data_IF_022155395627
#
_entry.id   IF_022155395627
#
_cell.length_a   1.000
_cell.length_b   1.000
_cell.length_c   1.000
_cell.angle_alpha   90.00
_cell.angle_beta   90.00
_cell.angle_gamma   90.00
#
_symmetry.space_group_name_H-M   'P 1'
#
loop_
_entity.id
_entity.type
_entity.pdbx_description
1 polymer ?
#
# COMPACT_ATOMS: atom_id res chain seq x y z
N UNK A 1 -7.07 6.55 -51.54
CA UNK A 1 -8.29 6.92 -51.70
C UNK A 1 -8.90 5.53 -52.94
N UNK A 2 -10.28 5.59 -52.79
CA UNK A 2 -11.09 4.33 -53.48
C UNK A 2 -11.75 3.53 -51.62
N UNK A 3 -12.49 2.95 -51.94
CA UNK A 3 -14.19 3.81 -52.98
C UNK A 3 -15.51 3.41 -51.60
N UNK A 4 -16.10 4.36 -51.34
CA UNK A 4 -17.32 4.21 -50.98
C UNK A 4 -18.48 3.50 -52.00
N UNK A 5 -18.99 2.50 -51.56
CA UNK A 5 -20.22 1.72 -52.95
C UNK A 5 -21.06 1.67 -51.99
N UNK A 6 -22.65 2.14 -52.46
CA UNK A 6 -23.84 1.88 -52.08
C UNK A 6 -23.99 1.00 -52.93
N UNK A 7 -24.26 -0.11 -52.39
CA UNK A 7 -25.55 -1.16 -52.71
C UNK A 7 -26.70 -1.15 -51.30
N UNK A 8 -27.74 -0.57 -51.97
CA UNK A 8 -29.31 -1.56 -52.56
C UNK A 8 -29.56 -2.73 -51.34
N UNK A 9 -31.65 -2.62 -50.86
CA UNK A 9 -32.22 -3.45 -50.42
C UNK A 9 -31.73 -4.80 -50.65
N UNK A 10 -31.37 -5.69 -49.46
CA UNK A 10 -31.83 -6.92 -49.46
C UNK A 10 -32.05 -7.48 -47.76
N UNK A 11 -33.55 -7.82 -47.81
CA UNK A 11 -33.77 -8.31 -46.27
C UNK A 11 -32.67 -9.75 -45.88
N UNK A 12 -31.90 -9.29 -45.15
CA UNK A 12 -31.47 -10.08 -44.15
C UNK A 12 -31.96 -9.35 -42.72
N UNK A 13 -32.11 -10.23 -41.90
CA UNK A 13 -32.38 -9.89 -39.95
C UNK A 13 -31.01 -9.23 -39.61
N UNK A 14 -30.94 -8.30 -38.82
CA UNK A 14 -29.67 -8.04 -38.47
C UNK A 14 -29.28 -8.89 -37.37
N UNK A 15 -28.24 -10.17 -37.31
CA UNK A 15 -27.58 -10.75 -36.32
C UNK A 15 -26.76 -9.70 -35.60
N UNK A 16 -27.49 -8.87 -34.64
CA UNK A 16 -27.02 -8.22 -33.54
C UNK A 16 -24.86 -8.60 -33.45
N UNK A 17 -24.06 -8.02 -33.55
CA UNK A 17 -23.35 -8.54 -33.51
C UNK A 17 -23.23 -8.08 -31.93
N UNK A 18 -22.90 -9.86 -31.59
CA UNK A 18 -22.97 -9.79 -29.97
C UNK A 18 -21.61 -9.42 -29.34
N UNK A 19 -21.46 -8.13 -29.50
CA UNK A 19 -20.40 -7.23 -29.09
C UNK A 19 -20.42 -7.23 -27.26
N UNK A 20 -19.08 -7.81 -26.53
CA UNK A 20 -18.62 -7.05 -25.48
C UNK A 20 -18.55 -5.64 -24.84
N UNK A 21 -19.90 -5.15 -23.79
CA UNK A 21 -19.81 -4.11 -23.76
C UNK A 21 -18.75 -3.90 -22.15
N UNK A 22 -17.60 -2.87 -22.21
CA UNK A 22 -16.81 -2.84 -20.80
C UNK A 22 -17.08 -1.59 -20.47
N UNK A 23 -17.53 -0.81 -19.14
CA UNK A 23 -17.27 0.14 -18.90
C UNK A 23 -17.04 0.54 -17.44
N UNK A 24 -15.86 2.03 -17.05
CA UNK A 24 -15.35 2.50 -16.51
C UNK A 24 -16.21 3.70 -15.82
N UNK A 25 -16.95 2.84 -14.20
CA UNK A 25 -17.49 4.29 -13.02
C UNK A 25 -16.36 4.56 -11.83
N UNK A 26 -17.01 5.90 -11.50
CA UNK A 26 -16.37 5.85 -10.31
C UNK A 26 -17.13 6.66 -9.31
N UNK A 27 -16.81 6.33 -7.95
CA UNK A 27 -17.68 6.58 -6.87
C UNK A 27 -16.81 7.35 -5.91
N UNK A 28 -17.17 7.92 -4.86
CA UNK A 28 -16.20 8.42 -3.75
C UNK A 28 -14.81 6.99 -3.27
N UNK A 29 -13.59 7.14 -3.17
CA UNK A 29 -12.82 5.94 -2.97
C UNK A 29 -13.30 4.63 -3.76
N UNK A 30 -14.00 4.55 -4.87
CA UNK A 30 -13.96 3.91 -5.27
C UNK A 30 -14.39 3.78 -6.83
N UNK A 31 -13.63 2.94 -7.43
CA UNK A 31 -13.57 2.14 -8.71
C UNK A 31 -14.66 0.87 -9.61
N UNK A 32 -15.38 1.21 -10.21
CA UNK A 32 -16.32 0.67 -11.01
C UNK A 32 -16.04 -0.18 -11.91
N UNK A 33 -15.69 -1.57 -12.60
CA UNK A 33 -15.48 -2.10 -13.53
C UNK A 33 -16.47 -2.78 -13.99
N UNK A 34 -17.47 -2.62 -15.09
CA UNK A 34 -18.65 -3.23 -15.32
C UNK A 34 -17.94 -4.04 -17.19
N UNK A 35 -19.04 -4.84 -16.86
CA UNK A 35 -18.93 -5.89 -18.20
C UNK A 35 -20.23 -6.55 -18.77
N UNK A 36 -20.45 -6.68 -19.75
CA UNK A 36 -21.76 -7.21 -19.80
C UNK A 36 -21.39 -7.75 -21.30
N UNK A 37 -22.17 -9.10 -21.23
CA UNK A 37 -21.86 -10.05 -22.56
C UNK A 37 -23.54 -10.82 -22.48
N UNK A 38 -24.33 -10.54 -23.69
CA UNK A 38 -25.72 -11.41 -23.54
C UNK A 38 -26.26 -10.67 -22.59
N UNK A 39 -26.85 -11.68 -21.95
CA UNK A 39 -28.35 -11.82 -20.40
C UNK A 39 -26.71 -11.58 -18.59
N UNK A 40 -25.38 -11.48 -19.04
CA UNK A 40 -24.70 -11.86 -18.22
C UNK A 40 -24.23 -10.34 -18.03
N UNK A 41 -24.40 -9.98 -16.59
CA UNK A 41 -23.45 -8.72 -16.20
C UNK A 41 -22.53 -9.33 -14.79
N UNK A 42 -21.65 -8.59 -15.36
CA UNK A 42 -20.39 -8.87 -14.01
C UNK A 42 -20.11 -7.41 -13.85
N UNK A 43 -20.15 -6.92 -12.28
CA UNK A 43 -19.26 -5.77 -12.17
C UNK A 43 -18.18 -6.25 -10.90
N UNK A 44 -17.05 -5.32 -10.94
CA UNK A 44 -15.86 -5.27 -9.93
C UNK A 44 -15.63 -4.18 -9.27
N UNK A 45 -15.75 -4.00 -8.02
CA UNK A 45 -15.81 -2.83 -7.57
C UNK A 45 -14.19 -3.35 -6.58
N UNK A 46 -13.60 -1.96 -6.75
CA UNK A 46 -12.41 -1.69 -6.00
C UNK A 46 -12.39 -0.89 -4.93
N UNK A 47 -12.20 -0.88 -3.96
CA UNK A 47 -12.29 0.18 -2.54
C UNK A 47 -11.36 0.52 -2.23
N UNK A 48 -10.67 1.89 -2.51
CA UNK A 48 -9.42 2.39 -2.26
C UNK A 48 -8.63 2.50 -0.93
N UNK A 49 -9.59 2.78 0.15
CA UNK A 49 -9.25 2.70 1.49
C UNK A 49 -9.01 1.63 1.82
N UNK A 50 -9.85 0.56 1.76
CA UNK A 50 -9.47 -0.83 1.97
C UNK A 50 -8.49 -1.14 1.29
N UNK A 51 -7.49 -1.05 0.24
CA UNK A 51 -6.41 -1.35 -0.41
C UNK A 51 -5.12 -1.11 0.62
N UNK A 52 -4.28 -1.90 1.08
CA UNK A 52 -2.82 -2.18 1.44
C UNK A 52 -1.94 -1.87 0.36
N UNK A 53 -1.85 -1.72 -0.93
CA UNK A 53 -0.80 -2.10 -1.40
C UNK A 53 -0.18 -3.27 -1.58
N UNK A 54 -0.21 -4.24 -1.28
CA UNK A 54 0.21 -5.40 -1.36
C UNK A 54 0.79 -6.21 -2.73
N UNK A 55 -0.17 -5.74 -3.44
CA UNK A 55 0.38 -6.44 -4.91
C UNK A 55 -0.37 -7.87 -5.54
N UNK A 56 -0.61 -8.24 -4.34
CA UNK A 56 -0.87 -9.77 -4.67
C UNK A 56 -2.05 -10.50 -6.15
N UNK A 57 -2.95 -9.34 -5.88
CA UNK A 57 -4.00 -8.98 -7.47
C UNK A 57 -3.08 -8.56 -8.66
N UNK A 58 -2.34 -7.96 -8.33
CA UNK A 58 -0.93 -7.87 -9.75
C UNK A 58 -0.78 -9.19 -9.57
N UNK A 59 0.02 -9.71 -8.58
CA UNK A 59 0.86 -10.88 -9.31
C UNK A 59 0.22 -11.91 -9.71
N UNK A 60 -0.96 -12.62 -9.23
CA UNK A 60 -2.17 -13.28 -9.76
C UNK A 60 -2.81 -12.90 -11.24
N UNK A 61 -2.48 -12.13 -11.24
CA UNK A 61 -3.62 -11.53 -12.76
C UNK A 61 -3.09 -12.02 -14.17
N UNK A 62 -4.26 -13.19 -14.67
CA UNK A 62 -4.05 -13.66 -15.71
C UNK A 62 -3.13 -13.04 -17.04
N UNK A 63 -3.86 -11.62 -17.09
CA UNK A 63 -3.63 -10.64 -17.84
C UNK A 63 -2.93 -9.53 -18.08
N UNK A 64 -2.13 -9.43 -16.85
CA UNK A 64 -1.22 -7.96 -16.44
C UNK A 64 -1.86 -7.12 -16.33
N UNK A 65 -3.46 -6.73 -16.08
CA UNK A 65 -4.28 -5.46 -15.91
C UNK A 65 -4.32 -4.92 -14.95
N UNK A 66 -3.36 -5.37 -13.68
CA UNK A 66 -3.17 -4.19 -12.72
C UNK A 66 -1.99 -4.22 -12.31
N UNK A 67 -1.51 -2.54 -12.22
CA UNK A 67 -0.26 -1.92 -12.03
C UNK A 67 -0.55 -1.23 -10.78
N UNK A 68 0.91 -1.36 -10.15
CA UNK A 68 0.82 -0.92 -8.42
C UNK A 68 0.46 1.24 -8.88
N UNK A 69 -0.03 1.41 -7.98
CA UNK A 69 -0.31 3.36 -8.37
C UNK A 69 1.00 3.79 -7.25
N UNK A 70 0.60 4.92 -6.81
CA UNK A 70 2.17 5.62 -5.85
C UNK A 70 1.88 5.42 -4.68
N UNK A 71 2.31 4.29 -4.22
CA UNK A 71 2.35 3.27 -3.38
C UNK A 71 3.57 3.47 -1.71
N UNK A 72 4.25 4.45 -2.92
CA UNK A 72 5.45 4.98 -1.43
C UNK A 72 5.06 6.23 -1.22
N UNK A 73 4.58 6.87 -2.07
CA UNK A 73 4.14 8.41 -1.79
C UNK A 73 3.15 8.53 -0.63
N UNK A 74 1.88 7.24 -0.68
CA UNK A 74 1.00 7.34 -0.10
C UNK A 74 1.08 7.30 1.77
N UNK A 75 2.15 5.86 1.27
CA UNK A 75 3.08 5.24 2.40
C UNK A 75 3.81 6.37 3.71
N UNK A 76 4.73 7.48 2.71
CA UNK A 76 4.75 8.47 3.12
C UNK A 76 4.20 9.75 3.75
N UNK A 77 2.85 9.89 3.50
CA UNK A 77 1.97 10.56 3.81
C UNK A 77 2.17 12.00 2.43
N UNK A 78 2.70 11.62 1.48
CA UNK A 78 2.91 12.89 0.59
C UNK A 78 1.21 12.69 -0.31
N UNK A 79 1.22 11.91 -0.45
CA UNK A 79 0.02 12.00 -0.98
C UNK A 79 -1.41 11.07 -0.30
N UNK A 80 -2.61 11.79 -0.16
CA UNK A 80 -3.74 10.95 0.50
C UNK A 80 -4.14 10.01 0.44
N UNK A 81 -4.56 9.20 1.64
CA UNK A 81 -4.86 8.02 1.19
C UNK A 81 -5.84 7.72 0.14
N UNK A 82 -7.11 8.67 -0.39
CA UNK A 82 -8.06 8.45 -1.28
C UNK A 82 -7.21 7.83 -2.76
N UNK A 83 -5.61 8.29 -2.55
CA UNK A 83 -4.94 7.93 -4.33
C UNK A 83 -4.93 6.28 -4.24
N UNK A 84 -5.17 5.90 -5.30
CA UNK A 84 -5.85 4.76 -5.85
C UNK A 84 -4.25 3.97 -6.07
N UNK A 85 -3.83 3.28 -4.64
CA UNK A 85 -2.68 1.92 -4.51
C UNK A 85 -2.44 0.52 -5.84
N UNK A 86 -3.87 0.89 -6.31
CA UNK A 86 -3.01 0.40 -8.16
C UNK A 86 -3.87 0.88 -8.79
N UNK A 87 -3.98 0.46 -10.08
CA UNK A 87 -4.54 1.23 -11.02
C UNK A 87 -4.59 -0.59 -11.68
N UNK A 88 -6.20 -0.25 -12.54
CA UNK A 88 -6.84 -1.44 -13.93
C UNK A 88 -6.97 -0.88 -14.37
N UNK A 89 -6.12 -1.46 -15.96
CA UNK A 89 -6.60 -1.41 -17.34
C UNK A 89 -8.19 -1.87 -17.24
N UNK A 90 -9.18 -1.36 -17.59
CA UNK A 90 -10.17 -1.91 -17.87
C UNK A 90 -10.74 -2.45 -18.90
N UNK A 91 -9.84 -2.45 -19.73
CA UNK A 91 -9.81 -2.72 -21.71
C UNK A 91 -9.29 -4.48 -21.30
N UNK A 92 -8.25 -4.53 -20.45
CA UNK A 92 -7.39 -5.35 -20.51
C UNK A 92 -7.95 -6.31 -19.27
N UNK A 93 -8.96 -6.00 -18.47
CA UNK A 93 -9.33 -6.86 -17.80
C UNK A 93 -10.48 -7.97 -18.10
N UNK A 94 -10.22 -9.19 -17.67
CA UNK A 94 -11.09 -10.45 -18.02
C UNK A 94 -12.29 -10.92 -17.25
N UNK A 95 -12.12 -9.89 -16.38
CA UNK A 95 -13.64 -10.00 -14.92
C UNK A 95 -13.84 -11.40 -14.29
N UNK A 96 -12.25 -12.01 -14.42
CA UNK A 96 -12.19 -13.65 -13.70
C UNK A 96 -12.44 -13.82 -12.08
N UNK A 97 -12.18 -12.21 -11.63
CA UNK A 97 -12.49 -12.04 -9.43
C UNK A 97 -11.08 -12.70 -9.39
N UNK A 98 -9.60 -13.10 -9.57
CA UNK A 98 -8.97 -13.78 -9.16
C UNK A 98 -8.71 -12.43 -8.03
N UNK A 99 -8.72 -11.01 -8.08
CA UNK A 99 -8.12 -10.30 -7.40
C UNK A 99 -8.88 -10.11 -6.08
N UNK A 100 -10.21 -10.35 -6.21
CA UNK A 100 -11.07 -10.79 -4.98
C UNK A 100 -10.65 -11.96 -4.45
N UNK A 101 -10.78 -12.58 -4.76
CA UNK A 101 -9.93 -14.19 -3.77
C UNK A 101 -9.11 -14.29 -3.09
N UNK A 102 -7.64 -13.55 -3.66
CA UNK A 102 -6.40 -12.89 -3.33
C UNK A 102 -6.25 -11.88 -2.19
N UNK A 103 -7.92 -11.48 -2.23
CA UNK A 103 -7.15 -9.50 -1.54
C UNK A 103 -7.26 -9.97 -0.08
N UNK A 104 -6.44 -9.83 0.76
CA UNK A 104 -5.89 -10.00 2.20
C UNK A 104 -6.85 -8.99 2.91
N UNK A 105 -7.77 -7.98 2.65
CA UNK A 105 -8.15 -7.03 2.97
C UNK A 105 -9.28 -6.49 2.87
N UNK A 106 -10.12 -7.25 1.52
CA UNK A 106 -11.69 -7.18 1.27
C UNK A 106 -11.59 -6.13 0.75
N UNK A 107 -10.32 -5.63 -0.30
CA UNK A 107 -10.37 -4.19 -0.97
C UNK A 107 -11.34 -4.61 -2.46
N UNK A 108 -12.07 -5.90 -2.95
CA UNK A 108 -12.64 -5.49 -4.31
C UNK A 108 -13.84 -6.47 -3.58
N UNK A 109 -15.28 -6.24 -4.34
CA UNK A 109 -16.54 -6.62 -4.17
C UNK A 109 -16.95 -7.16 -5.70
N UNK A 110 -17.06 -8.31 -5.85
CA UNK A 110 -17.76 -8.94 -7.35
C UNK A 110 -19.46 -9.40 -7.00
N UNK A 111 -19.84 -8.55 -8.36
CA UNK A 111 -21.48 -8.48 -8.62
C UNK A 111 -21.41 -9.26 -9.76
N UNK A 112 -22.46 -10.37 -9.29
CA UNK A 112 -23.46 -11.22 -11.38
C UNK A 112 -24.56 -10.92 -10.72
N UNK A 113 -25.37 -10.93 -12.55
CA UNK A 113 -26.46 -10.51 -12.78
C UNK A 113 -26.33 -11.52 -14.45
N UNK A 114 -27.41 -12.53 -14.15
CA UNK A 114 -28.42 -12.80 -13.32
C UNK A 114 -27.85 -13.79 -12.08
N UNK A 115 -28.44 -13.69 -10.81
CA UNK A 115 -27.89 -14.02 -9.52
C UNK A 115 -28.22 -15.98 -9.05
N UNK A 116 -26.96 -16.22 -8.89
CA UNK A 116 -26.60 -18.21 -8.66
C UNK A 116 -26.11 -18.58 -9.46
N UNK A 117 -25.64 -17.30 -10.88
CA UNK A 117 -25.32 -18.12 -12.08
C UNK A 117 -23.89 -18.32 -12.42
N UNK A 118 -23.04 -17.72 -11.13
CA UNK A 118 -21.60 -17.69 -10.74
C UNK A 118 -21.57 -17.63 -9.33
N UNK A 119 -21.25 -18.98 -8.36
CA UNK A 119 -21.26 -18.74 -7.56
C UNK A 119 -19.42 -18.75 -6.90
N UNK A 120 -18.81 -17.48 -6.40
CA UNK A 120 -17.49 -17.62 -5.74
C UNK A 120 -17.35 -18.42 -5.21
N UNK A 121 -18.53 -19.15 -4.11
CA UNK A 121 -17.84 -20.29 -3.08
C UNK A 121 -17.16 -21.59 -3.61
N UNK A 122 -18.02 -21.70 -5.37
CA UNK A 122 -17.47 -23.22 -5.91
C UNK A 122 -16.33 -22.81 -6.19
N UNK A 123 -15.41 -21.84 -6.33
CA UNK A 123 -13.83 -21.39 -6.61
C UNK A 123 -12.91 -21.85 -5.57
N UNK A 124 -11.65 -21.97 -5.35
CA UNK A 124 -10.42 -22.10 -4.91
C UNK A 124 -10.35 -20.78 -4.56
N UNK A 125 -9.87 -20.61 -2.81
CA UNK A 125 -9.31 -18.99 -2.24
C UNK A 125 -8.16 -19.21 -1.23
N UNK A 126 -8.22 -17.85 -1.64
CA UNK A 126 -6.50 -17.88 -0.34
C UNK A 126 -6.76 -18.29 0.72
N UNK A 127 -6.21 -18.96 1.88
CA UNK A 127 -6.49 -19.39 3.13
C UNK A 127 -6.35 -18.03 4.00
N UNK A 128 -7.36 -18.13 5.04
CA UNK A 128 -7.42 -17.47 5.84
C UNK A 128 -6.13 -17.00 6.51
N UNK A 129 -6.39 -15.79 7.04
CA UNK A 129 -5.16 -14.62 7.78
C UNK A 129 -5.47 -15.01 9.30
N UNK A 130 -6.05 -16.11 9.57
CA UNK A 130 -6.65 -16.16 11.02
C UNK A 130 -6.76 -17.70 11.69
N UNK A 131 -6.73 -17.92 12.61
CA UNK A 131 -7.43 -18.91 13.61
C UNK A 131 -8.23 -18.29 14.68
N UNK A 132 -8.73 -19.59 15.10
CA UNK A 132 -10.34 -19.60 15.89
C UNK A 132 -9.66 -20.47 16.95
N UNK A 133 -9.71 -20.26 18.03
CA UNK A 133 -9.84 -21.46 19.47
C UNK A 133 -11.57 -21.54 19.30
N UNK A 134 -12.03 -22.66 19.05
CA UNK A 134 -13.84 -22.53 18.83
C UNK A 134 -14.09 -23.02 20.39
N UNK A 135 -12.93 -23.55 21.33
CA UNK A 135 -13.60 -24.11 22.37
C UNK A 135 -13.60 -22.73 23.53
N UNK A 136 -12.85 -21.65 23.18
CA UNK A 136 -12.55 -20.05 23.99
C UNK A 136 -14.14 -19.11 23.24
N UNK A 137 -14.18 -19.24 22.10
CA UNK A 137 -14.49 -18.20 21.06
C UNK A 137 -16.29 -18.53 21.71
N UNK A 138 -16.91 -17.69 22.12
CA UNK A 138 -17.91 -16.90 22.66
C UNK A 138 -19.33 -16.62 21.99
N UNK A 139 -18.99 -16.32 20.47
CA UNK A 139 -19.98 -15.49 19.30
C UNK A 139 -20.63 -14.71 19.82
N UNK A 140 -20.13 -13.56 20.81
CA UNK A 140 -21.29 -12.52 21.64
C UNK A 140 -21.47 -11.57 20.96
N UNK A 141 -22.82 -11.33 20.30
CA UNK A 141 -23.26 -10.77 19.25
C UNK A 141 -23.37 -9.12 19.64
N UNK A 142 -23.70 -8.75 21.31
CA UNK A 142 -23.53 -8.10 21.55
C UNK A 142 -22.32 -6.93 22.25
N UNK A 143 -20.91 -7.73 22.01
CA UNK A 143 -19.53 -7.26 21.98
C UNK A 143 -19.62 -6.73 20.44
N UNK A 144 -19.02 -5.67 20.51
CA UNK A 144 -18.96 -4.80 19.15
C UNK A 144 -17.25 -5.59 18.37
N UNK A 145 -16.27 -5.75 19.60
CA UNK A 145 -15.05 -6.99 19.07
C UNK A 145 -15.43 -8.68 18.71
N UNK A 146 -16.18 -8.76 18.98
CA UNK A 146 -17.12 -9.84 18.29
C UNK A 146 -17.61 -9.69 17.40
N UNK A 147 -18.77 -9.16 17.40
CA UNK A 147 -19.13 -9.37 16.05
C UNK A 147 -18.44 -8.39 14.55
N UNK A 148 -17.52 -7.41 14.89
CA UNK A 148 -16.09 -7.16 14.10
C UNK A 148 -15.47 -8.49 13.37
N UNK A 149 -15.20 -9.33 14.28
CA UNK A 149 -14.70 -10.55 14.26
C UNK A 149 -15.49 -11.86 13.28
N UNK A 150 -17.08 -11.95 13.94
CA UNK A 150 -17.62 -12.30 13.19
C UNK A 150 -17.85 -12.12 11.42
N UNK A 151 -17.97 -10.79 11.64
CA UNK A 151 -17.95 -9.95 10.22
C UNK A 151 -17.01 -10.20 9.61
N UNK A 152 -15.79 -10.38 9.95
CA UNK A 152 -14.56 -10.54 9.17
C UNK A 152 -14.51 -11.62 8.72
N UNK A 153 -15.11 -12.79 9.09
CA UNK A 153 -15.24 -14.26 8.90
C UNK A 153 -14.96 -15.00 7.14
N UNK A 154 -15.91 -14.45 6.79
CA UNK A 154 -16.43 -14.83 5.57
C UNK A 154 -14.87 -14.43 4.27
N UNK A 155 -14.86 -13.38 4.20
CA UNK A 155 -13.90 -12.60 3.54
C UNK A 155 -12.70 -12.11 4.64
N UNK A 156 -11.58 -11.99 3.72
CA UNK A 156 -9.82 -11.41 4.63
C UNK A 156 -10.01 -10.08 4.43
N UNK A 157 -9.73 -9.74 5.96
CA UNK A 157 -10.08 -8.19 6.84
C UNK A 157 -8.39 -8.43 7.27
N UNK A 158 -7.37 -8.33 7.05
CA UNK A 158 -6.18 -8.15 7.77
C UNK A 158 -6.40 -6.69 8.37
N UNK A 159 -7.00 -5.54 8.11
CA UNK A 159 -6.44 -4.72 9.06
C UNK A 159 -7.32 -4.34 10.09
N UNK A 160 -8.59 -5.66 9.94
CA UNK A 160 -9.17 -5.44 11.31
C UNK A 160 -8.67 -6.64 12.39
N UNK A 161 -8.08 -7.84 11.88
CA UNK A 161 -7.20 -8.47 12.70
C UNK A 161 -6.70 -8.07 13.14
N UNK A 162 -5.61 -6.86 13.41
CA UNK A 162 -4.92 -6.63 14.66
C UNK A 162 -5.67 -6.15 15.58
N UNK A 163 -6.45 -5.30 15.52
CA UNK A 163 -7.51 -5.13 16.54
C UNK A 163 -8.35 -5.87 17.20
N UNK A 164 -8.62 -7.17 16.58
CA UNK A 164 -9.42 -8.45 16.91
C UNK A 164 -8.66 -9.07 17.70
N UNK A 165 -7.28 -9.02 17.75
CA UNK A 165 -6.34 -10.02 18.35
C UNK A 165 -5.96 -9.52 19.64
N UNK A 166 -5.94 -7.91 19.89
CA UNK A 166 -5.93 -6.90 20.71
C UNK A 166 -6.51 -7.32 21.65
N UNK A 167 -8.16 -7.08 21.16
CA UNK A 167 -9.17 -6.61 21.89
C UNK A 167 -9.88 -7.71 22.44
N UNK A 168 -9.76 -9.02 21.99
CA UNK A 168 -10.81 -10.34 21.83
C UNK A 168 -10.90 -10.21 23.39
N UNK A 169 -12.42 -10.49 24.21
CA UNK A 169 -12.47 -10.75 25.32
C UNK A 169 -11.76 -11.92 25.76
N UNK A 170 -11.88 -13.10 25.18
CA UNK A 170 -11.73 -14.63 25.20
C UNK A 170 -10.61 -14.71 24.44
N UNK A 171 -9.69 -13.94 24.16
CA UNK A 171 -8.16 -14.40 23.16
C UNK A 171 -8.22 -15.65 22.78
N UNK A 172 -9.41 -16.14 21.92
CA UNK A 172 -9.81 -17.08 21.35
C UNK A 172 -9.54 -16.73 19.54
N UNK A 173 -8.81 -15.85 19.27
CA UNK A 173 -8.44 -15.06 17.64
C UNK A 173 -6.86 -15.06 17.67
N UNK A 174 -6.20 -15.87 16.96
CA UNK A 174 -4.86 -15.45 16.77
C UNK A 174 -5.08 -15.34 14.94
N UNK A 175 -3.85 -14.29 14.91
CA UNK A 175 -3.52 -13.60 13.49
C UNK A 175 -2.66 -15.46 12.99
N UNK A 176 -2.94 -15.64 12.29
CA UNK A 176 -2.22 -17.15 11.47
C UNK A 176 -1.93 -16.63 9.50
N UNK A 177 -1.26 -16.93 9.37
CA UNK A 177 -1.14 -16.52 7.42
C UNK A 177 -0.83 -18.08 7.09
N UNK A 178 -1.93 -18.18 5.76
CA UNK A 178 -1.82 -18.88 5.03
C UNK A 178 -0.92 -18.53 4.08
N UNK A 179 0.53 -17.81 3.76
CA UNK A 179 1.30 -17.72 3.06
C UNK A 179 2.21 -17.60 4.36
N UNK A 180 3.40 -18.68 3.84
CA UNK A 180 4.55 -18.72 4.77
C UNK A 180 5.54 -18.44 4.25
N UNK A 181 6.90 -17.60 4.51
CA UNK A 181 7.52 -16.93 4.06
C UNK A 181 8.81 -16.43 5.20
N UNK A 182 9.88 -15.58 4.72
CA UNK A 182 10.53 -14.68 5.53
C UNK A 182 10.87 -13.05 4.91
N UNK A 183 10.97 -12.31 5.56
CA UNK A 183 11.30 -10.64 5.33
C UNK A 183 12.56 -10.48 5.17
N UNK A 184 13.43 -9.85 4.48
CA UNK A 184 15.06 -10.23 3.79
C UNK A 184 15.06 -8.43 3.99
N UNK A 185 15.93 -8.14 4.70
CA UNK A 185 16.47 -6.73 4.80
C UNK A 185 18.08 -6.80 3.86
N UNK A 186 17.65 -5.53 3.19
CA UNK A 186 18.93 -5.68 1.38
C UNK A 186 20.22 -4.90 2.80
N UNK A 187 20.90 -5.78 3.65
CA UNK A 187 21.90 -5.02 5.12
C UNK A 187 23.01 -3.84 4.36
N UNK A 188 23.61 -4.16 3.29
CA UNK A 188 24.57 -3.51 2.60
C UNK A 188 23.76 -2.09 1.53
N UNK A 189 22.57 -1.96 1.62
CA UNK A 189 21.35 -0.78 1.26
C UNK A 189 21.16 -0.42 2.29
N UNK A 190 21.03 -0.73 3.58
CA UNK A 190 20.74 0.30 4.80
C UNK A 190 21.08 1.55 5.40
N UNK A 191 22.21 2.03 4.54
CA UNK A 191 22.33 3.69 4.82
C UNK A 191 21.68 4.42 3.95
N UNK A 192 20.87 3.77 3.27
CA UNK A 192 19.36 4.87 1.96
C UNK A 192 18.45 4.71 2.76
N UNK A 193 18.29 3.90 3.89
CA UNK A 193 16.94 4.15 5.15
C UNK A 193 16.97 4.79 5.83
N UNK A 194 15.80 5.71 5.75
CA UNK A 194 15.37 7.09 6.98
C UNK A 194 14.37 6.46 7.95
N UNK A 195 14.21 5.66 8.72
CA UNK A 195 13.72 5.16 9.39
C UNK A 195 12.82 6.55 10.11
N UNK A 196 13.71 7.50 10.12
CA UNK A 196 13.19 8.56 10.91
C UNK A 196 12.10 9.78 10.41
N UNK A 197 12.47 9.70 8.90
CA UNK A 197 11.99 10.59 8.11
C UNK A 197 10.82 9.84 7.32
N UNK A 198 11.48 8.81 6.39
CA UNK A 198 10.08 7.98 5.65
C UNK A 198 9.79 6.99 6.20
N UNK A 199 9.11 6.34 6.95
CA UNK A 199 8.11 5.38 7.68
C UNK A 199 8.01 4.81 6.81
N UNK A 200 7.88 4.37 5.42
CA UNK A 200 6.44 3.99 4.80
C UNK A 200 6.09 2.84 4.82
N UNK A 201 7.48 1.54 5.11
CA UNK A 201 6.67 0.32 5.72
C UNK A 201 6.22 0.24 7.34
N UNK A 202 6.37 1.06 8.05
CA UNK A 202 5.73 0.98 8.93
C UNK A 202 4.29 1.76 8.76
N UNK A 203 4.32 2.95 8.35
CA UNK A 203 2.35 3.11 8.19
C UNK A 203 1.98 2.44 7.23
N UNK A 204 2.34 1.45 6.10
CA UNK A 204 1.67 1.17 5.25
C UNK A 204 1.22 -0.51 6.37
N UNK A 205 2.10 -1.01 6.95
CA UNK A 205 1.90 -2.07 7.47
C UNK A 205 0.52 -2.32 8.17
N UNK A 206 -0.18 -3.55 7.77
CA UNK A 206 -1.61 -3.11 8.13
C UNK A 206 -1.66 -3.69 9.64
N UNK A 207 -0.98 -4.95 10.15
CA UNK A 207 -0.33 -5.26 11.02
C UNK A 207 0.70 -4.73 12.50
N UNK A 208 1.51 -4.00 11.65
CA UNK A 208 2.02 -3.09 12.70
C UNK A 208 3.61 -3.75 13.13
N UNK A 209 3.75 -5.11 12.07
CA UNK A 209 4.95 -6.11 11.90
C UNK A 209 6.31 -5.17 12.06
N UNK A 210 6.27 -3.88 11.09
CA UNK A 210 7.89 -3.56 10.91
C UNK A 210 7.54 -1.98 11.92
N UNK A 211 9.00 -2.06 12.38
CA UNK A 211 9.08 -1.50 13.83
C UNK A 211 10.61 -0.93 13.76
N UNK A 212 10.55 0.29 14.60
CA UNK A 212 11.95 1.25 14.80
C UNK A 212 12.27 0.86 15.82
N UNK A 213 13.67 -0.10 16.35
CA UNK A 213 13.92 0.19 17.25
C UNK A 213 14.51 1.27 18.12
N UNK A 214 14.23 1.29 19.29
CA UNK A 214 14.50 2.53 20.12
C UNK A 214 15.36 2.74 21.57
N UNK A 215 15.68 1.39 21.70
CA UNK A 215 17.10 1.32 22.48
C UNK A 215 18.37 1.12 22.14
N UNK A 216 19.89 1.69 22.29
CA UNK A 216 20.77 1.28 21.97
C UNK A 216 20.97 -0.49 21.65
N UNK A 217 20.21 -1.37 22.56
CA UNK A 217 20.26 -2.49 22.88
C UNK A 217 19.64 -2.94 21.96
N UNK A 218 18.38 -2.55 21.32
CA UNK A 218 17.82 -3.49 20.41
C UNK A 218 18.18 -2.68 18.77
N UNK A 219 18.75 -1.92 18.78
CA UNK A 219 19.83 -1.10 17.50
C UNK A 219 20.55 -2.19 17.51
N UNK A 220 21.73 -2.46 18.55
CA UNK A 220 22.68 -3.44 17.76
C UNK A 220 21.94 -4.88 17.68
N UNK A 221 20.62 -5.21 18.17
CA UNK A 221 20.35 -6.57 17.94
C UNK A 221 19.78 -6.98 16.54
N UNK A 222 18.39 -5.52 15.94
CA UNK A 222 18.01 -6.14 15.32
C UNK A 222 17.82 -4.65 13.90
N UNK A 223 19.09 -3.63 14.22
CA UNK A 223 19.20 -3.12 13.42
C UNK A 223 18.74 -1.61 13.46
N UNK A 224 18.58 -0.65 12.28
CA UNK A 224 17.92 0.42 12.03
C UNK A 224 16.28 0.25 12.01
N UNK A 225 16.25 -0.99 11.28
CA UNK A 225 14.58 -1.09 11.01
C UNK A 225 14.41 -2.74 10.95
N UNK A 226 13.56 -3.23 11.77
CA UNK A 226 13.27 -4.70 11.99
C UNK A 226 11.22 -5.08 11.28
N UNK A 227 11.58 -6.03 11.31
CA UNK A 227 10.34 -6.84 10.77
C UNK A 227 9.61 -7.73 12.34
N UNK A 228 8.52 -7.85 13.25
CA UNK A 228 8.32 -8.91 13.65
C UNK A 228 7.69 -9.88 12.58
N UNK A 229 8.27 -10.81 12.47
CA UNK A 229 7.79 -11.95 11.57
C UNK A 229 6.75 -13.27 12.01
N UNK A 230 6.58 -12.78 13.36
CA UNK A 230 5.44 -13.87 14.15
C UNK A 230 3.98 -12.85 14.07
N UNK A 231 3.92 -11.72 13.39
CA UNK A 231 3.01 -11.02 13.39
C UNK A 231 2.44 -10.84 12.12
N UNK A 232 3.50 -10.75 11.03
CA UNK A 232 3.83 -11.03 9.38
C UNK A 232 2.84 -11.67 8.49
N UNK A 233 2.08 -11.13 7.89
CA UNK A 233 1.17 -12.06 6.71
C UNK A 233 2.12 -12.54 5.28
N UNK A 234 3.47 -11.96 5.30
CA UNK A 234 4.04 -11.94 3.50
C UNK A 234 3.52 -11.31 3.04
N UNK A 235 2.62 -10.41 2.94
CA UNK A 235 1.60 -9.57 1.92
C UNK A 235 2.60 -8.93 0.98
N UNK A 236 3.60 -8.42 1.55
CA UNK A 236 4.59 -7.35 0.24
C UNK A 236 4.02 -5.95 0.56
N UNK A 237 3.25 -5.18 1.03
CA UNK A 237 2.72 -4.13 1.32
C UNK A 237 4.14 -3.31 1.67
N UNK A 238 5.11 -3.92 2.68
CA UNK A 238 6.36 -3.03 2.78
C UNK A 238 7.53 -3.03 1.76
N UNK A 239 7.30 -3.93 0.74
CA UNK A 239 8.14 -4.21 -0.07
C UNK A 239 7.83 -3.42 -1.45
N UNK A 240 6.87 -2.60 -1.30
CA UNK A 240 5.68 -2.05 -2.62
C UNK A 240 5.92 -0.25 -1.95
N UNK A 241 5.91 -0.19 -0.46
CA UNK A 241 6.11 1.09 0.08
C UNK A 241 7.64 1.73 -0.43
N UNK A 242 8.90 0.83 0.09
CA UNK A 242 10.11 1.02 -0.07
C UNK A 242 10.35 2.14 -1.39
N UNK A 243 10.84 3.19 -1.15
CA UNK A 243 11.44 3.57 -2.26
C UNK A 243 12.72 3.49 -2.42
N UNK A 244 13.39 2.90 -1.54
CA UNK A 244 14.80 2.56 -1.98
C UNK A 244 14.97 0.97 -2.43
N UNK A 245 13.74 0.29 -2.34
CA UNK A 245 13.70 -1.05 -2.75
C UNK A 245 14.55 -1.81 -1.32
N UNK A 246 14.75 -1.87 -0.28
CA UNK A 246 15.26 -1.99 0.88
C UNK A 246 14.71 -3.55 1.07
N UNK A 247 13.03 -3.87 1.28
CA UNK A 247 12.48 -4.91 1.46
C UNK A 247 12.14 -6.08 0.48
N UNK A 248 13.20 -7.74 0.92
CA UNK A 248 11.86 -8.47 0.10
C UNK A 248 11.36 -9.32 1.21
N UNK A 249 10.19 -10.04 0.21
CA UNK A 249 9.41 -10.68 1.06
C UNK A 249 9.39 -11.92 0.54
N UNK A 250 9.99 -12.60 0.67
CA UNK A 250 10.13 -14.00 0.10
C UNK A 250 9.57 -15.26 0.58
N UNK A 251 8.29 -15.69 -0.09
CA UNK A 251 7.22 -16.22 0.33
C UNK A 251 7.71 -18.03 -0.20
N UNK A 252 7.79 -18.61 0.73
CA UNK A 252 7.77 -20.24 0.59
C UNK A 252 6.80 -21.17 0.73
N UNK A 253 5.29 -21.14 1.11
CA UNK A 253 4.18 -21.62 0.68
C UNK A 253 2.73 -20.72 0.65
N UNK A 254 1.91 -21.07 -0.08
CA UNK A 254 1.07 -20.90 0.17
C UNK A 254 -0.07 -21.66 0.18
N UNK A 255 -1.57 -21.50 1.25
CA UNK A 255 -2.01 -22.34 1.14
C UNK A 255 -3.42 -22.07 0.34
N UNK A 256 -4.03 -22.61 -0.23
CA UNK A 256 -5.16 -23.00 -1.26
C UNK A 256 -6.36 -23.26 -0.47
N UNK A 257 -7.42 -22.44 -0.35
CA UNK A 257 -8.77 -23.51 0.43
C UNK A 257 -9.65 -24.30 -1.16
N UNK A 258 -9.96 -25.17 -1.01
CA UNK A 258 -10.35 -25.96 -1.80
C UNK A 258 -12.23 -25.51 -1.51
N UNK A 259 -13.18 -25.51 -2.35
CA UNK A 259 -14.86 -24.90 -2.09
C UNK A 259 -15.01 -26.34 -1.47
N UNK A 260 -16.04 -25.96 -0.80
CA UNK A 260 -16.61 -27.26 0.05
C UNK A 260 -17.84 -27.82 -1.01
N UNK A 261 -17.97 -27.28 -1.88
CA UNK A 261 -18.70 -27.96 -3.21
C UNK A 261 -18.18 -26.90 -4.55
N UNK A 262 -17.26 -28.18 -4.95
CA UNK A 262 -16.30 -27.46 -6.18
C UNK A 262 -17.00 -27.34 -7.46
N UNK A 263 -17.48 -26.35 -8.34
CA UNK A 263 -17.95 -25.89 -9.90
C UNK A 263 -17.37 -27.08 -10.51
N UNK A 264 -18.04 -27.38 -11.29
CA UNK A 264 -17.40 -28.08 -12.75
C UNK A 264 -17.03 -27.13 -13.62
N UNK A 265 -16.30 -25.92 -13.60
CA UNK A 265 -15.31 -25.08 -14.06
C UNK A 265 -14.15 -25.47 -14.72
N UNK A 266 -14.23 -25.20 -15.97
CA UNK A 266 -12.48 -25.73 -16.82
C UNK A 266 -11.61 -24.81 -16.66
N UNK A 267 -11.58 -23.45 -16.06
CA UNK A 267 -10.48 -22.63 -15.34
C UNK A 267 -10.16 -22.96 -13.89
N UNK A 268 -10.57 -23.80 -13.32
CA UNK A 268 -10.26 -23.86 -12.12
C UNK A 268 -9.00 -24.15 -11.63
N UNK A 269 -8.17 -25.20 -12.44
CA UNK A 269 -6.84 -25.36 -12.43
C UNK A 269 -6.18 -23.85 -12.93
N UNK A 270 -6.52 -23.54 -13.97
CA UNK A 270 -5.56 -21.99 -13.89
C UNK A 270 -5.71 -21.07 -12.67
N UNK A 271 -6.58 -20.95 -11.94
CA UNK A 271 -6.71 -20.12 -10.61
C UNK A 271 -5.86 -21.29 -10.08
N UNK A 272 -5.98 -21.72 -9.23
CA UNK A 272 -5.06 -22.86 -8.75
C UNK A 272 -3.61 -22.28 -9.63
N UNK A 273 -2.96 -22.11 -10.17
CA UNK A 273 -2.06 -22.33 -10.84
C UNK A 273 -1.70 -20.81 -10.71
N UNK A 274 -2.61 -19.98 -10.91
CA UNK A 274 -2.30 -18.10 -10.91
C UNK A 274 -1.97 -17.82 -9.36
N UNK A 275 -3.14 -18.55 -8.65
CA UNK A 275 -2.80 -18.28 -7.04
C UNK A 275 -1.67 -18.39 -6.64
N UNK A 276 -1.01 -19.89 -6.89
CA UNK A 276 0.69 -20.04 -6.50
C UNK A 276 1.60 -19.32 -7.26
N UNK A 277 1.30 -18.66 -8.53
CA UNK A 277 2.22 -17.17 -8.47
C UNK A 277 2.84 -16.05 -7.70
N UNK A 278 1.92 -16.39 -6.35
CA UNK A 278 2.50 -15.44 -5.20
C UNK A 278 3.78 -16.29 -4.50
N UNK A 279 4.01 -17.21 -4.80
CA UNK A 279 5.22 -17.75 -4.62
C UNK A 279 6.46 -16.93 -5.30
N UNK A 280 6.15 -17.33 -6.64
CA UNK A 280 6.77 -17.05 -7.68
C UNK A 280 7.74 -15.94 -8.17
N UNK A 281 7.23 -14.75 -7.99
CA UNK A 281 8.13 -13.83 -8.21
C UNK A 281 8.72 -12.59 -7.61
N UNK A 282 10.23 -12.54 -7.19
CA UNK A 282 10.99 -11.53 -7.06
C UNK A 282 12.59 -12.20 -7.32
N UNK A 283 12.85 -13.03 -8.15
CA UNK A 283 14.84 -13.08 -8.57
C UNK A 283 14.60 -12.40 -9.79
N UNK A 284 13.71 -12.51 -10.78
CA UNK A 284 14.10 -11.89 -12.40
C UNK A 284 13.97 -11.10 -12.95
N UNK A 285 13.08 -9.83 -11.84
CA UNK A 285 12.67 -8.91 -12.56
C UNK A 285 13.54 -7.51 -11.71
N UNK A 286 14.43 -7.04 -12.39
CA UNK A 286 15.07 -5.78 -11.55
C UNK A 286 13.52 -4.68 -12.16
N UNK A 287 12.95 -4.39 -11.74
CA UNK A 287 12.19 -3.23 -12.21
C UNK A 287 12.37 -2.50 -12.62
N UNK A 288 12.48 -2.09 -14.19
CA UNK A 288 13.03 -0.55 -14.47
C UNK A 288 12.13 0.75 -14.19
N UNK A 289 12.45 1.53 -13.51
CA UNK A 289 11.36 2.22 -13.34
C UNK A 289 10.49 2.90 -14.27
N UNK A 290 9.21 3.00 -13.57
CA UNK A 290 8.73 3.25 -14.21
C UNK A 290 8.51 4.68 -14.66
N UNK A 291 8.77 4.99 -15.99
CA UNK A 291 8.61 6.18 -16.74
C UNK A 291 7.24 6.38 -17.04
N UNK A 292 7.09 7.35 -15.66
CA UNK A 292 5.15 7.76 -15.70
C UNK A 292 5.79 9.00 -16.74
N UNK A 293 4.43 8.63 -18.31
CA UNK A 293 4.78 10.07 -19.02
C UNK A 293 4.01 11.16 -18.30
N UNK A 294 5.51 11.58 -18.21
CA UNK A 294 5.18 13.31 -17.61
C UNK A 294 4.21 13.73 -19.43
N UNK A 295 2.95 13.54 -18.70
CA UNK A 295 1.84 14.57 -19.66
C UNK A 295 2.54 15.64 -19.76
N UNK A 296 2.98 16.11 -21.10
CA UNK A 296 3.56 17.46 -21.02
C UNK A 296 2.11 18.42 -21.27
N UNK A 297 1.43 18.44 -20.65
CA UNK A 297 0.14 19.39 -20.69
C UNK A 297 1.01 21.26 -21.16
N UNK A 298 0.95 21.10 -22.29
CA UNK A 298 1.43 22.43 -23.08
C UNK A 298 0.23 23.08 -22.06
N UNK A 299 0.37 23.66 -20.41
CA UNK A 299 0.29 25.11 -19.99
C UNK A 299 1.15 26.19 -20.84
N UNK A 300 0.27 26.57 -21.63
CA UNK A 300 0.31 27.65 -22.25
C UNK A 300 0.74 28.72 -20.66
N UNK A 301 1.93 28.42 -20.51
CA UNK A 301 2.84 29.97 -19.15
C UNK A 301 2.59 31.02 -19.89
N UNK A 302 1.56 31.36 -19.59
CA UNK A 302 1.25 33.07 -19.55
C UNK A 302 1.85 33.20 -17.88
N UNK A 303 3.24 33.73 -18.18
CA UNK A 303 4.31 33.77 -17.42
C UNK A 303 4.02 35.21 -16.41
N UNK A 304 3.06 35.48 -15.85
CA UNK A 304 3.11 36.15 -15.24
C UNK A 304 4.18 36.01 -13.77
N UNK A 305 5.26 36.30 -14.58
CA UNK A 305 6.38 36.59 -13.41
C UNK A 305 5.76 37.40 -12.67
N UNK A 306 5.73 36.89 -11.13
CA UNK A 306 5.64 37.02 -9.70
C UNK A 306 7.09 37.20 -9.95
N UNK A 307 7.53 38.84 -9.79
CA UNK A 307 8.60 38.94 -8.80
C UNK A 307 8.85 38.71 -7.77
N UNK A 308 8.57 37.75 -6.91
CA UNK A 308 8.77 37.70 -5.77
C UNK A 308 10.00 38.04 -5.45
N UNK A 309 10.47 39.68 -5.03
CA UNK A 309 11.47 40.61 -4.49
C UNK A 309 11.40 39.53 -3.14
N UNK A 310 12.77 38.46 -3.19
CA UNK A 310 13.39 37.91 -2.19
C UNK A 310 14.00 39.14 -1.62
N UNK A 311 13.85 39.64 -0.06
CA UNK A 311 14.26 40.70 1.08
C UNK A 311 15.74 40.47 0.89
N UNK A 312 16.45 41.47 0.29
CA UNK A 312 17.99 41.01 0.05
C UNK A 312 18.35 42.02 1.46
N UNK A 313 18.83 41.23 2.92
CA UNK A 313 19.39 41.77 4.11
C UNK A 313 20.56 42.57 3.51
N UNK A 314 21.05 43.61 4.05
CA UNK A 314 21.91 44.76 3.83
C UNK A 314 23.13 44.62 3.95
N UNK A 315 23.99 44.84 3.16
CA UNK A 315 25.80 44.34 3.86
C UNK A 315 26.24 44.59 5.01
N UNK A 316 25.41 45.83 5.60
CA UNK A 316 25.33 45.77 7.13
C UNK A 316 24.73 44.68 7.93
N UNK A 317 23.59 44.53 7.45
CA UNK A 317 23.03 42.90 8.47
C UNK A 317 23.28 41.52 8.13
N UNK A 318 23.73 41.50 6.82
CA UNK A 318 25.55 40.41 6.63
C UNK A 318 26.40 40.63 7.39
N UNK A 319 26.82 41.70 7.62
CA UNK A 319 28.00 41.90 8.48
C UNK A 319 27.56 41.21 9.74
N UNK A 320 26.51 41.70 10.16
CA UNK A 320 26.41 41.39 11.63
C UNK A 320 25.73 40.16 12.03
N UNK A 321 25.38 39.45 11.30
CA UNK A 321 25.22 38.47 10.76
C UNK A 321 26.45 36.91 11.15
N UNK A 322 27.58 37.68 9.92
CA UNK A 322 28.80 37.28 10.32
C UNK A 322 29.24 37.04 11.52
N UNK A 323 29.35 38.32 12.29
CA UNK A 323 29.78 38.39 13.79
C UNK A 323 28.70 37.42 14.45
N UNK A 324 27.50 37.94 14.43
CA UNK A 324 27.28 36.95 15.33
C UNK A 324 27.54 35.28 15.07
N UNK A 325 27.45 34.69 13.93
CA UNK A 325 27.85 33.52 13.91
C UNK A 325 29.30 33.33 14.45
N UNK A 326 30.13 34.03 14.09
CA UNK A 326 31.72 34.14 14.51
C UNK A 326 31.37 33.64 16.18
N UNK A 327 30.78 34.68 16.88
CA UNK A 327 30.58 34.16 18.12
C UNK A 327 30.26 33.15 18.70
N UNK A 328 29.10 32.64 17.94
CA UNK A 328 28.27 31.48 18.54
C UNK A 328 29.67 30.46 18.05
N UNK A 329 29.84 30.25 17.39
CA UNK A 329 30.73 29.30 16.72
C UNK A 329 32.32 29.42 18.10
N UNK A 330 32.12 30.39 18.86
CA UNK A 330 33.68 30.73 19.46
C UNK A 330 32.62 30.13 20.64
N UNK A 331 31.47 29.92 21.20
CA UNK A 331 30.73 29.53 22.54
C UNK A 331 31.19 27.92 22.37
N UNK A 332 30.58 27.65 20.97
CA UNK A 332 30.56 25.79 20.63
C UNK A 332 31.80 25.28 20.91
N UNK A 333 32.93 26.24 20.50
CA UNK A 333 34.36 25.65 21.28
C UNK A 333 34.14 25.27 22.13
N UNK A 334 33.96 25.66 23.37
CA UNK A 334 33.64 25.59 24.77
C UNK A 334 33.27 24.16 24.98
N UNK A 335 33.97 23.48 25.86
CA UNK A 335 34.09 21.83 26.35
C UNK A 335 32.59 22.13 27.24
N UNK A 336 32.63 22.85 28.13
CA UNK A 336 31.61 23.08 29.09
C UNK A 336 29.94 22.90 28.78
N UNK A 337 30.17 23.64 27.22
CA UNK A 337 28.81 24.52 26.62
C UNK A 337 28.33 23.22 25.64
N UNK A 338 29.50 22.38 25.12
CA UNK A 338 29.01 21.23 24.62
C UNK A 338 28.46 20.30 24.96
N UNK A 339 29.18 19.66 26.47
CA UNK A 339 28.53 19.33 27.22
C UNK A 339 26.88 19.10 28.40
N UNK A 340 26.58 20.59 28.19
CA UNK A 340 25.61 20.91 28.04
C UNK A 340 24.59 21.32 27.59
N UNK A 341 24.63 21.36 26.54
CA UNK A 341 23.87 20.72 25.05
C UNK A 341 23.42 19.52 24.98
N UNK A 342 24.83 18.73 25.11
CA UNK A 342 24.42 16.96 25.43
C UNK A 342 23.31 16.76 26.08
N UNK A 343 23.37 17.62 27.33
CA UNK A 343 23.13 16.89 28.88
C UNK A 343 21.24 17.47 28.29
N UNK A 344 21.21 18.58 27.63
CA UNK A 344 19.36 18.52 27.46
C UNK A 344 19.21 20.09 29.00
N UNK A 345 20.93 20.48 29.28
CA UNK A 345 20.92 21.37 30.03
C UNK A 345 20.40 23.25 29.61
N UNK A 346 19.54 23.05 29.19
CA UNK A 346 18.95 24.31 27.64
C UNK A 346 19.05 25.58 28.69
N UNK A 347 18.99 25.71 30.31
CA UNK A 347 18.75 27.25 30.93
C UNK A 347 20.29 27.35 30.95
N UNK A 348 21.31 27.04 31.51
CA UNK A 348 22.56 27.19 31.04
C UNK A 348 23.33 27.59 30.19
N UNK A 349 23.23 27.41 28.81
CA UNK A 349 22.87 27.38 27.47
C UNK A 349 22.16 28.72 27.10
N UNK A 350 21.52 28.53 27.29
CA UNK A 350 20.52 30.10 27.09
C UNK A 350 20.99 31.21 27.93
N UNK A 351 21.35 31.28 29.27
CA UNK A 351 22.12 32.36 30.14
C UNK A 351 23.47 32.56 29.70
N UNK A 352 23.95 32.02 28.63
CA UNK A 352 25.42 32.24 28.40
C UNK A 352 25.32 32.81 26.92
N UNK A 353 24.65 32.53 26.11
CA UNK A 353 23.76 32.86 24.80
C UNK A 353 23.63 34.61 25.54
N UNK A 354 22.96 34.79 26.31
CA UNK A 354 21.96 36.31 26.80
C UNK A 354 23.63 37.16 27.39
N UNK A 355 24.61 36.33 27.77
CA UNK A 355 26.26 37.20 28.16
C UNK A 355 26.30 37.63 26.95
N UNK A 356 26.39 36.58 25.81
CA UNK A 356 26.99 37.51 24.54
C UNK A 356 26.25 38.04 23.68
N UNK A 357 24.88 37.92 23.75
CA UNK A 357 24.54 39.10 22.77
C UNK A 357 23.99 40.68 23.68
N UNK A 358 24.10 40.83 25.15
CA UNK A 358 24.05 41.74 25.81
C UNK A 358 25.11 42.39 25.34
N UNK A 359 26.10 41.72 24.83
CA UNK A 359 27.40 42.65 24.85
C UNK A 359 27.24 42.96 23.14
N UNK A 360 26.47 42.98 22.52
CA UNK A 360 25.86 43.79 21.09
C UNK A 360 24.96 44.82 21.46
N UNK A 361 24.33 45.72 22.42
CA UNK A 361 23.24 46.44 22.28
C UNK A 361 24.16 47.48 23.44
N UNK A 362 25.49 47.55 23.95
CA UNK A 362 26.11 48.43 24.74
C UNK A 362 27.60 48.89 23.11
#
# INVERSE_FOLDING_TARGET
MIKISQATSDKESPEEEEEIKKQLGMEPNKLILSWKYKDVDKKLTYDIEKCIGCSLCKEVCPVDAIELGPVPEIAQGLLDESNPKIMIDHEKCCYCMLCAIVCPNDAFHEHFQPEGRIDMNQFPRLGKFYKIDEDKCIEDESNEICQLCINSRERNNVKAYHKIQQECPTQCFQIESPISGEVVLKEHMLYKCDPSGCKACVNICPVESFFIPQSAEDVKKYGKIACNEDECFYCGACVNSCPDDLIIVDRKSVEILDPKTPGNYPWVEAWIKHIKEIIRERITKGKPPIHIPLIEEKIEKEAKKVEETIPQISEEEKQQLREINDKIQELLKNKKVRYWIKDGKADKVAAELDKLLNKMTT
#
